data_IF_661762408063
#
_entry.id   IF_661762408063
#
_cell.length_a   1.000
_cell.length_b   1.000
_cell.length_c   1.000
_cell.angle_alpha   90.00
_cell.angle_beta   90.00
_cell.angle_gamma   90.00
#
_symmetry.space_group_name_H-M   'P 1'
#
loop_
_entity.id
_entity.type
_entity.pdbx_description
1 polymer ?
#
# COMPACT_ATOMS: atom_id res chain seq x y z
N UNK A 1 -5.02 -9.79 14.65
CA UNK A 1 -5.38 -9.06 13.54
C UNK A 1 -4.93 -9.20 12.56
N UNK A 2 -4.79 -9.87 11.23
CA UNK A 2 -4.23 -9.99 10.47
C UNK A 2 -3.81 -8.72 9.83
N UNK A 3 -2.12 -8.25 9.32
CA UNK A 3 -1.66 -7.03 8.88
C UNK A 3 -0.87 -7.19 7.44
N UNK A 4 -2.09 -6.85 6.87
CA UNK A 4 -2.19 -5.92 5.41
C UNK A 4 -1.45 -4.87 4.76
N UNK A 5 -0.30 -4.79 4.47
CA UNK A 5 -0.19 -3.65 3.60
C UNK A 5 -0.65 -3.75 2.12
N UNK A 6 -1.27 -2.34 1.74
CA UNK A 6 -1.85 -1.89 0.43
C UNK A 6 -1.01 -1.06 -0.79
N UNK A 7 -0.32 -1.17 -1.54
CA UNK A 7 0.39 -0.84 -2.31
C UNK A 7 -0.58 0.36 -3.26
N UNK A 8 0.27 1.49 -3.36
CA UNK A 8 0.06 2.92 -3.78
C UNK A 8 -1.02 2.59 -4.47
N UNK A 9 -0.90 1.63 -5.60
CA UNK A 9 -2.18 1.82 -6.99
C UNK A 9 -3.46 1.16 -6.48
N UNK A 10 -3.13 0.40 -5.60
CA UNK A 10 -4.73 -0.27 -4.97
C UNK A 10 -4.86 0.68 -4.69
N UNK A 11 -4.40 1.98 -3.64
CA UNK A 11 -5.22 2.82 -3.18
C UNK A 11 -5.06 3.74 -4.09
N UNK A 12 -4.98 4.22 -4.94
CA UNK A 12 -5.33 5.49 -5.69
C UNK A 12 -6.37 4.56 -7.06
N UNK A 13 -6.53 3.11 -7.07
CA UNK A 13 -7.99 2.90 -7.80
C UNK A 13 -9.12 2.78 -6.94
N UNK A 14 -9.16 2.97 -5.87
CA UNK A 14 -10.06 3.18 -4.54
C UNK A 14 -10.52 4.40 -5.37
N UNK A 15 -9.51 5.69 -4.81
CA UNK A 15 -9.65 6.81 -4.50
C UNK A 15 -10.06 7.81 -5.46
N UNK A 16 -9.35 7.38 -6.69
CA UNK A 16 -9.60 7.45 -8.21
C UNK A 16 -10.32 7.07 -8.84
N UNK A 17 -11.34 5.81 -7.89
CA UNK A 17 -11.90 5.71 -8.88
C UNK A 17 -10.99 4.97 -10.34
N UNK A 18 -10.45 3.99 -10.43
CA UNK A 18 -9.54 3.94 -11.68
C UNK A 18 -10.28 2.76 -12.26
N UNK A 19 -10.97 2.65 -13.41
CA UNK A 19 -11.17 1.38 -13.63
C UNK A 19 -10.06 0.83 -14.68
N UNK A 20 -10.32 -0.59 -14.60
CA UNK A 20 -11.06 -1.34 -14.55
C UNK A 20 -10.66 -2.26 -13.27
N UNK A 21 -9.78 -1.50 -12.32
CA UNK A 21 -10.12 -1.92 -11.16
C UNK A 21 -10.05 -1.78 -9.84
N UNK A 22 -11.28 -0.69 -10.07
CA UNK A 22 -11.98 0.34 -8.60
C UNK A 22 -12.58 -1.37 -7.70
N UNK A 23 -13.42 -1.93 -8.75
CA UNK A 23 -14.07 -3.16 -8.21
C UNK A 23 -12.97 -4.22 -7.39
N UNK A 24 -12.35 -4.67 -7.62
CA UNK A 24 -11.82 -5.53 -6.95
C UNK A 24 -10.46 -4.73 -6.18
N UNK A 25 -10.42 -3.52 -6.48
CA UNK A 25 -8.85 -2.79 -5.46
C UNK A 25 -10.18 -2.18 -3.78
N UNK A 26 -11.19 -1.99 -4.37
CA UNK A 26 -12.48 -1.71 -3.40
C UNK A 26 -12.33 -2.64 -2.44
N UNK A 27 -12.78 -4.04 -3.10
CA UNK A 27 -13.06 -4.79 -2.17
C UNK A 27 -12.42 -5.49 -1.28
N UNK A 28 -11.11 -5.26 -1.64
CA UNK A 28 -9.70 -5.68 -0.76
C UNK A 28 -9.54 -4.56 0.49
N UNK A 29 -10.08 -3.49 0.00
CA UNK A 29 -9.65 -2.56 0.98
C UNK A 29 -10.80 -1.96 1.83
N UNK A 30 -11.76 -2.68 1.24
CA UNK A 30 -13.20 -2.82 2.12
C UNK A 30 -12.74 -3.88 3.29
N UNK A 31 -11.90 -4.73 3.47
CA UNK A 31 -11.31 -5.56 4.86
C UNK A 31 -11.04 -4.75 5.70
N UNK A 32 -10.09 -3.31 5.57
CA UNK A 32 -9.96 -2.73 6.73
C UNK A 32 -11.01 -1.46 7.23
N UNK A 33 -12.14 -1.22 6.15
CA UNK A 33 -13.02 -0.73 6.64
C UNK A 33 -14.49 -1.23 7.71
N UNK A 34 -14.31 -2.33 7.56
CA UNK A 34 -15.04 -3.46 8.14
C UNK A 34 -14.48 -4.12 9.58
N UNK A 35 -13.27 -3.54 9.57
CA UNK A 35 -12.47 -3.74 10.94
C UNK A 35 -11.92 -5.22 10.60
N UNK A 36 -11.64 -6.15 9.78
CA UNK A 36 -11.38 -7.51 9.58
C UNK A 36 -9.97 -7.64 9.17
N UNK A 37 -9.10 -6.63 8.77
CA UNK A 37 -7.98 -6.56 8.75
C UNK A 37 -7.48 -5.41 9.30
N UNK A 38 -6.03 -5.46 10.31
CA UNK A 38 -5.19 -4.07 9.86
C UNK A 38 -4.62 -3.55 8.74
N UNK A 39 -5.11 -2.61 8.43
CA UNK A 39 -4.48 -2.15 7.05
C UNK A 39 -3.19 -1.18 7.48
N UNK A 40 -2.20 -1.13 5.90
CA UNK A 40 -1.02 0.01 6.01
C UNK A 40 -0.39 0.26 4.75
N UNK A 41 -0.38 0.99 4.35
CA UNK A 41 0.40 2.42 3.83
C UNK A 41 1.98 2.22 4.19
N UNK A 42 3.07 2.23 2.88
CA UNK A 42 4.08 2.20 3.15
C UNK A 42 4.38 4.18 3.49
N UNK A 43 5.36 4.68 4.23
CA UNK A 43 5.58 6.00 4.96
C UNK A 43 6.02 6.46 3.57
N UNK A 44 7.15 5.86 3.13
CA UNK A 44 7.25 7.03 1.42
C UNK A 44 5.98 6.77 0.48
N UNK A 45 5.56 6.19 0.43
CA UNK A 45 4.30 5.85 -0.49
C UNK A 45 3.17 7.30 -0.28
N UNK A 46 3.20 7.53 1.12
CA UNK A 46 2.07 8.69 1.20
C UNK A 46 2.17 9.72 0.65
N UNK A 47 3.57 10.38 0.70
CA UNK A 47 4.13 11.48 0.18
C UNK A 47 3.45 11.32 -1.92
N UNK A 48 3.93 10.35 -2.09
CA UNK A 48 3.87 9.80 -3.65
C UNK A 48 2.19 10.03 -4.10
N UNK A 49 1.42 9.29 -3.17
CA UNK A 49 -0.26 9.41 -3.12
C UNK A 49 -0.58 10.84 -2.90
N UNK A 50 -0.31 11.29 -1.96
CA UNK A 50 -0.76 12.69 -1.74
C UNK A 50 -0.61 13.59 -3.35
N UNK A 51 0.78 13.64 -3.66
CA UNK A 51 1.04 14.28 -4.63
C UNK A 51 -0.17 13.87 -5.79
N UNK A 52 -0.15 12.41 -6.18
CA UNK A 52 -0.93 11.91 -7.45
C UNK A 52 -2.46 12.18 -7.00
N UNK A 53 -2.78 12.48 -5.92
CA UNK A 53 -4.13 13.13 -5.48
C UNK A 53 -4.37 14.27 -5.73
N UNK A 54 -3.18 15.44 -5.22
CA UNK A 54 -3.23 16.54 -5.73
C UNK A 54 -3.79 17.36 -6.88
N UNK A 55 -2.99 16.12 -7.95
CA UNK A 55 -3.03 16.16 -9.48
C UNK A 55 -4.34 16.35 -10.21
N UNK A 56 -5.44 15.88 -9.64
CA UNK A 56 -6.60 15.25 -9.72
C UNK A 56 -7.78 15.82 -9.16
N UNK A 57 -7.31 16.46 -7.64
CA UNK A 57 -8.32 16.51 -6.63
C UNK A 57 -8.02 18.14 -6.35
N UNK A 58 -6.76 18.49 -6.77
CA UNK A 58 -6.39 19.55 -5.89
C UNK A 58 -6.10 19.39 -4.21
N UNK A 59 -5.65 20.57 -3.55
CA UNK A 59 -4.96 20.89 -2.51
C UNK A 59 -5.84 20.16 -0.91
N UNK A 60 -6.93 20.98 -1.42
CA UNK A 60 -7.77 20.78 -0.09
C UNK A 60 -8.39 19.74 -0.22
N UNK A 61 -9.14 19.13 -1.31
CA UNK A 61 -10.00 17.42 -1.21
C UNK A 61 -8.77 16.47 -1.05
N UNK A 62 -7.31 16.75 -1.29
CA UNK A 62 -6.70 16.00 -1.44
C UNK A 62 -6.27 15.59 0.14
N UNK A 63 -6.27 16.63 1.07
CA UNK A 63 -5.57 16.77 2.29
C UNK A 63 -7.23 15.74 3.29
N UNK A 64 -8.13 16.09 2.72
CA UNK A 64 -9.27 15.81 3.13
C UNK A 64 -9.22 14.21 2.94
N UNK A 65 -9.14 13.88 1.74
CA UNK A 65 -9.08 12.33 1.30
C UNK A 65 -7.95 11.52 2.00
N UNK A 66 -6.98 12.36 2.30
CA UNK A 66 -5.53 11.44 2.78
C UNK A 66 -5.98 11.17 4.28
N UNK A 67 -6.44 12.12 4.84
CA UNK A 67 -6.74 12.31 6.72
C UNK A 67 -8.05 11.09 6.71
N UNK A 68 -9.22 10.86 5.77
CA UNK A 68 -10.21 10.15 6.12
C UNK A 68 -9.47 8.63 5.67
N UNK A 69 -8.53 8.22 4.70
CA UNK A 69 -7.39 7.50 4.58
C UNK A 69 -7.07 6.69 6.24
N UNK A 70 -6.57 7.84 6.52
CA UNK A 70 -5.38 7.63 7.83
C UNK A 70 -6.04 6.98 8.70
N UNK A 71 -7.74 7.97 8.75
CA UNK A 71 -7.88 6.74 10.34
C UNK A 71 -8.46 5.65 10.17
N UNK A 72 -8.34 4.89 8.92
CA UNK A 72 -8.70 3.71 8.99
C UNK A 72 -7.64 2.97 9.02
N UNK A 73 -6.17 3.76 8.10
CA UNK A 73 -4.88 2.82 7.74
C UNK A 73 -4.08 3.48 9.12
N UNK A 74 -2.93 2.91 9.32
CA UNK A 74 -1.83 3.21 9.51
C UNK A 74 -0.52 2.97 8.25
N UNK A 75 0.44 3.75 8.94
CA UNK A 75 2.04 4.18 8.43
C UNK A 75 2.59 2.84 8.73
N UNK A 76 3.21 2.37 7.44
CA UNK A 76 4.60 1.15 8.05
C UNK A 76 5.96 1.69 7.71
N UNK A 77 6.74 2.34 9.27
CA UNK A 77 7.54 2.80 8.73
C UNK A 77 8.84 2.79 7.87
N UNK A 78 9.38 3.95 7.07
CA UNK A 78 10.58 3.87 6.63
C UNK A 78 11.66 4.29 7.19
N UNK A 79 12.30 2.87 8.09
CA UNK A 79 13.90 3.33 8.80
C UNK A 79 14.73 3.44 8.17
N UNK A 80 15.81 4.18 8.67
CA UNK A 80 17.36 3.66 8.49
C UNK A 80 17.98 2.27 8.02
N UNK A 81 17.51 1.41 8.40
CA UNK A 81 17.95 0.06 8.41
C UNK A 81 17.17 -0.43 7.03
N UNK A 82 16.04 -0.11 7.12
CA UNK A 82 14.51 -0.67 6.13
C UNK A 82 15.23 0.06 5.13
N UNK A 83 15.16 1.33 4.61
CA UNK A 83 16.61 2.19 3.46
C UNK A 83 17.57 1.54 3.14
N UNK A 84 18.40 0.78 4.46
CA UNK A 84 19.95 0.49 3.74
C UNK A 84 19.76 -1.09 3.48
N UNK A 85 18.79 -1.51 3.72
CA UNK A 85 18.32 -3.08 3.60
C UNK A 85 18.03 -2.75 1.87
N UNK A 86 16.92 -2.02 1.46
CA UNK A 86 16.72 -1.92 0.00
C UNK A 86 17.63 -1.51 -0.85
N UNK A 87 18.73 -0.87 -0.33
CA UNK A 87 19.57 -0.63 -1.57
C UNK A 87 20.50 -2.33 -1.80
N UNK A 88 20.52 -3.12 -0.91
CA UNK A 88 21.07 -4.75 -0.61
C UNK A 88 20.61 -5.45 -1.37
N UNK A 89 18.81 -5.55 -1.57
CA UNK A 89 18.51 -6.34 -2.03
C UNK A 89 18.15 -6.99 -3.33
N UNK A 90 17.46 -7.83 -3.61
CA UNK A 90 17.40 -8.55 -5.33
C UNK A 90 16.30 -7.51 -6.21
N UNK A 91 15.39 -6.71 -5.46
CA UNK A 91 14.61 -5.94 -6.23
C UNK A 91 15.07 -4.70 -6.92
N UNK A 92 14.33 -4.63 -8.37
CA UNK A 92 14.70 -4.09 -9.36
C UNK A 92 14.36 -2.77 -9.62
N UNK A 93 13.51 -2.22 -8.26
CA UNK A 93 13.24 -0.81 -8.75
C UNK A 93 13.19 -0.64 -6.60
N UNK A 94 14.18 0.39 -6.70
CA UNK A 94 14.05 1.22 -5.46
C UNK A 94 13.66 1.32 -4.50
N UNK A 95 12.44 1.23 -5.27
CA UNK A 95 11.09 2.18 -4.03
C UNK A 95 10.29 0.93 -4.11
N UNK A 96 10.29 -0.52 -4.15
CA UNK A 96 9.32 -1.35 -4.50
C UNK A 96 10.19 -2.36 -3.05
N UNK A 97 11.90 -2.08 -3.20
CA UNK A 97 12.28 -2.48 -2.01
C UNK A 97 12.26 -1.78 -0.87
N UNK A 98 11.90 -0.85 -0.76
CA UNK A 98 11.54 0.01 0.22
C UNK A 98 10.47 -0.16 0.80
N UNK A 99 9.21 -0.56 -0.42
CA UNK A 99 8.17 -0.98 -0.02
C UNK A 99 7.96 -2.32 0.95
N UNK A 100 8.79 -3.06 0.30
CA UNK A 100 8.65 -4.64 1.02
C UNK A 100 9.56 -4.45 2.96
N UNK A 101 10.50 -2.97 2.50
CA UNK A 101 11.42 -3.77 3.82
C UNK A 101 10.58 -2.49 4.87
N UNK A 102 9.15 -2.01 4.47
CA UNK A 102 8.32 -1.33 5.18
C UNK A 102 7.73 -1.82 5.99
N UNK A 103 7.22 -3.09 4.16
CA UNK A 103 6.30 -4.27 5.29
C UNK A 103 6.55 -5.02 5.98
N UNK A 104 7.96 -5.36 6.00
CA UNK A 104 8.56 -6.23 7.05
C UNK A 104 8.76 -5.76 8.49
N UNK A 105 9.03 -4.26 8.31
CA UNK A 105 8.87 -3.64 10.11
C UNK A 105 7.69 -3.19 10.30
N UNK A 106 6.64 -3.25 9.84
CA UNK A 106 5.30 -3.69 10.09
C UNK A 106 4.64 -4.76 10.39
N UNK A 107 5.41 -5.88 10.23
CA UNK A 107 5.05 -6.90 10.14
C UNK A 107 3.86 -7.65 9.37
N UNK A 108 3.55 -7.44 8.19
CA UNK A 108 2.54 -7.47 7.69
C UNK A 108 2.51 -8.96 7.33
N UNK A 109 1.64 -9.76 6.88
CA UNK A 109 1.36 -11.07 6.62
C UNK A 109 1.42 -11.10 5.05
N UNK A 110 0.73 -10.01 4.47
CA UNK A 110 0.29 -10.23 2.84
C UNK A 110 0.64 -8.39 2.44
N UNK A 111 0.93 -8.68 1.20
CA UNK A 111 0.73 -7.15 0.23
C UNK A 111 -0.18 -7.76 -0.56
N UNK A 112 -1.11 -6.68 -0.63
CA UNK A 112 -1.53 -6.41 -1.87
C UNK A 112 -1.24 -5.64 -2.73
N UNK A 113 -1.47 -5.67 -3.76
CA UNK A 113 -0.61 -5.22 -5.12
C UNK A 113 -1.24 -5.88 -6.60
N UNK A 114 -1.11 -4.75 -7.72
CA UNK A 114 -1.06 -5.43 -8.94
C UNK A 114 0.02 -5.61 -9.29
N UNK A 115 0.73 -5.71 -8.60
CA UNK A 115 2.75 -5.89 -9.28
C UNK A 115 2.88 -7.43 -8.68
N UNK A 116 2.11 -8.00 -8.40
CA UNK A 116 2.37 -9.36 -7.67
C UNK A 116 4.75 -10.34 -8.06
N UNK A 117 4.11 -10.29 -9.37
CA UNK A 117 6.22 -10.38 -9.62
C UNK A 117 7.32 -9.69 -9.34
N UNK A 118 6.71 -8.34 -9.02
CA UNK A 118 7.50 -7.92 -8.49
C UNK A 118 8.35 -8.01 -6.90
N UNK A 119 7.41 -8.51 -6.17
CA UNK A 119 7.71 -9.04 -4.54
C UNK A 119 7.78 -10.59 -4.58
N UNK A 120 7.91 -11.43 -5.65
CA UNK A 120 8.11 -13.22 -5.65
C UNK A 120 9.27 -13.16 -4.89
N UNK A 121 10.79 -12.34 -4.39
CA UNK A 121 11.79 -12.20 -4.03
C UNK A 121 11.62 -12.63 -2.75
N UNK A 122 10.86 -11.33 -1.85
CA UNK A 122 10.84 -11.68 -0.85
C UNK A 122 10.35 -13.03 -0.42
N UNK A 123 9.82 -13.12 1.53
CA UNK A 123 9.41 -14.31 2.27
C UNK A 123 8.04 -13.66 2.77
N UNK A 124 7.68 -12.05 2.30
CA UNK A 124 6.50 -12.09 2.83
C UNK A 124 5.27 -12.26 1.25
N UNK A 125 4.44 -12.72 1.49
CA UNK A 125 3.59 -13.03 0.37
C UNK A 125 3.18 -11.84 -0.23
N UNK A 126 2.87 -11.97 -1.38
CA UNK A 126 2.11 -10.77 -2.29
C UNK A 126 0.72 -11.41 -3.00
N UNK A 127 -0.13 -10.75 -2.93
CA UNK A 127 -1.28 -11.22 -3.97
C UNK A 127 -2.54 -9.92 -4.70
N UNK A 128 -2.31 -10.77 -5.63
CA UNK A 128 -3.53 -9.34 -6.50
C UNK A 128 -5.32 -9.29 -5.58
N UNK A 129 -5.56 -7.78 -5.65
CA UNK A 129 -6.80 -7.35 -5.32
C UNK A 129 -8.02 -8.26 -5.14
N UNK A 130 -8.16 -9.23 -6.25
CA UNK A 130 -9.02 -10.19 -6.89
C UNK A 130 -8.81 -11.14 -6.27
N UNK A 131 -7.70 -11.73 -5.63
CA UNK A 131 -7.62 -13.03 -5.05
C UNK A 131 -7.66 -12.97 -4.06
N UNK A 132 -7.01 -11.58 -2.75
CA UNK A 132 -6.69 -11.66 -1.46
C UNK A 132 -8.44 -12.07 -0.97
N UNK A 133 -8.14 -12.22 0.56
CA UNK A 133 -9.55 -13.06 1.11
C UNK A 133 -8.87 -12.50 2.74
N UNK A 134 -10.16 -11.67 3.65
CA UNK A 134 -9.36 -11.49 4.72
C UNK A 134 -9.19 -12.04 6.07
#
# INVERSE_FOLDING_TARGET
MKRVLYDINVLLDVLLMREPFLADSASALDAVGQGQVEGYVAGHAVTTLFYLLQRELGMAKSRQVLAGLLTKMRVAPVTDAGIRQALNNSFKDFEDGVTYAAAQEAEVSVIVTRNVSVFTKGITPAVLPEVFRP
#
